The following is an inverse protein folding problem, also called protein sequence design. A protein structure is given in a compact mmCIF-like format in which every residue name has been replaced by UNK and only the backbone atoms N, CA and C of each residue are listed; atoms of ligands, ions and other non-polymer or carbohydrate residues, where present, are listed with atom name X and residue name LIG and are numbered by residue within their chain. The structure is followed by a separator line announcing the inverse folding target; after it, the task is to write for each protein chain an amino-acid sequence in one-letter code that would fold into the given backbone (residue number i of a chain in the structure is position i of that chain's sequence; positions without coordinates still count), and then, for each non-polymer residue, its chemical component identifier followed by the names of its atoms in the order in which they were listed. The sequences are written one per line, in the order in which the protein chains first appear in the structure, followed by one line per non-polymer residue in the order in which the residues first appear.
data_IF_865717402107
#
_entry.id   IF_865717402107
#
_cell.length_a   1.000
_cell.length_b   1.000
_cell.length_c   1.000
_cell.angle_alpha   90.00
_cell.angle_beta   90.00
_cell.angle_gamma   90.00
#
_symmetry.space_group_name_H-M   'P 1'
#
loop_
_entity.id
_entity.type
_entity.pdbx_description
1 polymer ?
#
# COMPACT_ATOMS: atom_id res chain seq x y z
N UNK A 1 17.69 22.18 0.04
CA UNK A 1 19.17 22.39 0.69
C UNK A 1 20.05 21.21 -0.27
N UNK A 2 21.45 21.80 -0.94
CA UNK A 2 21.87 20.59 -1.88
C UNK A 2 21.96 20.67 -3.22
N UNK A 3 20.86 21.71 -3.54
CA UNK A 3 20.13 21.49 -5.30
C UNK A 3 21.33 21.47 -6.16
N UNK A 4 21.73 20.66 -7.58
CA UNK A 4 22.67 20.88 -8.55
C UNK A 4 22.08 21.26 -9.64
N UNK A 5 22.38 21.90 -10.65
CA UNK A 5 22.54 21.94 -11.57
C UNK A 5 23.09 20.76 -12.70
N UNK A 6 23.82 20.09 -12.25
CA UNK A 6 23.65 19.05 -12.80
C UNK A 6 23.36 17.90 -13.10
N UNK A 7 22.44 17.13 -14.16
CA UNK A 7 21.70 15.67 -14.34
C UNK A 7 22.40 14.53 -13.50
N UNK A 8 21.14 13.79 -13.06
CA UNK A 8 22.01 12.58 -12.31
C UNK A 8 22.02 12.74 -11.01
N UNK A 9 22.75 13.88 -10.61
CA UNK A 9 22.77 14.43 -8.87
C UNK A 9 21.47 14.11 -8.06
N UNK A 10 21.55 13.38 -6.89
CA UNK A 10 20.16 13.32 -6.35
C UNK A 10 19.29 14.73 -5.96
N UNK A 11 20.00 15.77 -5.70
CA UNK A 11 19.79 17.30 -5.22
C UNK A 11 19.30 17.85 -6.99
N UNK A 12 19.56 17.41 -8.02
CA UNK A 12 19.10 17.55 -9.52
C UNK A 12 17.68 17.32 -9.37
N UNK A 13 17.72 15.95 -9.57
CA UNK A 13 16.74 14.55 -9.71
C UNK A 13 15.21 15.56 -8.47
N UNK A 14 15.64 15.95 -7.15
CA UNK A 14 14.73 16.28 -6.68
C UNK A 14 14.16 17.48 -6.48
N UNK A 15 14.78 18.48 -7.47
CA UNK A 15 14.44 19.55 -7.66
C UNK A 15 13.63 20.12 -8.91
N UNK A 16 13.99 19.31 -9.94
CA UNK A 16 13.27 18.76 -11.06
C UNK A 16 12.33 18.30 -10.54
N UNK A 17 11.92 17.28 -9.95
CA UNK A 17 10.12 16.49 -9.70
C UNK A 17 9.55 17.47 -8.39
N UNK A 18 10.28 18.51 -7.70
CA UNK A 18 9.36 19.31 -7.16
C UNK A 18 8.70 20.41 -7.95
N UNK A 19 9.92 21.22 -8.89
CA UNK A 19 9.49 22.05 -10.18
C UNK A 19 8.03 21.86 -10.84
N UNK A 20 8.46 20.29 -10.98
CA UNK A 20 7.46 20.02 -11.90
C UNK A 20 6.18 19.51 -11.42
N UNK A 21 6.20 19.15 -10.11
CA UNK A 21 4.76 18.93 -10.00
C UNK A 21 4.21 19.68 -8.50
N UNK A 22 4.95 20.25 -7.84
CA UNK A 22 4.85 20.98 -6.67
C UNK A 22 3.62 22.48 -7.16
N UNK A 23 2.48 22.32 -6.59
CA UNK A 23 1.99 23.72 -6.93
C UNK A 23 2.51 24.75 -5.68
N UNK A 24 3.05 24.85 -5.34
CA UNK A 24 3.94 25.89 -4.28
C UNK A 24 5.21 26.56 -4.87
N UNK A 25 5.73 27.40 -4.11
CA UNK A 25 7.00 28.35 -4.72
C UNK A 25 8.22 27.05 -3.96
N UNK A 26 9.40 26.77 -5.02
CA UNK A 26 10.73 26.21 -4.86
C UNK A 26 11.62 27.28 -5.11
N UNK A 27 12.85 26.83 -3.98
CA UNK A 27 13.70 27.36 -3.81
C UNK A 27 14.86 26.53 -3.46
N UNK A 28 15.79 26.24 -4.67
CA UNK A 28 17.38 25.91 -4.80
C UNK A 28 17.79 26.19 -3.75
N UNK A 29 19.05 26.10 -3.01
CA UNK A 29 20.14 26.24 -1.86
C UNK A 29 21.04 25.24 -2.32
N UNK A 30 22.21 26.11 -3.06
CA UNK A 30 23.36 26.06 -3.05
C UNK A 30 24.12 27.13 -3.08
N UNK A 31 25.67 27.24 -2.33
CA UNK A 31 26.67 27.97 -2.48
C UNK A 31 27.50 28.77 -3.58
N UNK A 32 26.87 27.71 -4.66
CA UNK A 32 28.38 28.43 -5.74
C UNK A 32 27.47 28.35 -7.11
N UNK A 33 25.93 28.53 -7.05
CA UNK A 33 25.22 29.03 -8.26
C UNK A 33 23.94 29.87 -8.06
N UNK A 34 23.95 30.77 -8.87
CA UNK A 34 23.32 32.03 -8.93
C UNK A 34 21.45 31.10 -9.41
N UNK A 35 21.88 30.58 -10.57
CA UNK A 35 20.34 30.15 -10.48
C UNK A 35 20.60 28.35 -11.00
N UNK A 36 19.21 27.20 -10.97
CA UNK A 36 19.58 25.76 -11.28
C UNK A 36 18.11 25.57 -11.68
N UNK A 37 18.31 25.10 -13.28
CA UNK A 37 16.83 24.55 -13.76
C UNK A 37 15.78 26.29 -13.87
N UNK A 38 16.39 27.19 -14.21
CA UNK A 38 15.49 28.25 -14.04
C UNK A 38 14.69 28.93 -12.83
N UNK A 39 15.63 28.45 -11.97
CA UNK A 39 14.71 29.44 -10.73
C UNK A 39 16.03 29.79 -10.10
N UNK A 40 15.73 30.88 -9.54
CA UNK A 40 17.08 31.66 -8.56
C UNK A 40 17.62 31.04 -7.49
N UNK A 41 18.72 30.54 -7.56
CA UNK A 41 19.50 29.47 -6.29
C UNK A 41 20.05 30.63 -5.00
N UNK A 42 19.41 29.94 -3.85
CA UNK A 42 20.40 31.21 -2.87
C UNK A 42 21.32 30.34 -2.27
N UNK A 43 22.47 30.68 -1.47
CA UNK A 43 23.75 30.13 -0.91
C UNK A 43 23.00 29.49 0.51
N UNK A 44 22.09 30.31 1.11
CA UNK A 44 21.69 29.90 2.33
C UNK A 44 20.17 30.11 2.10
N UNK A 45 19.80 28.89 3.27
CA UNK A 45 18.19 28.91 3.24
C UNK A 45 17.75 30.51 4.04
N UNK A 46 18.70 30.73 4.82
CA UNK A 46 18.31 31.64 5.35
C UNK A 46 18.23 33.26 4.78
N UNK A 47 18.69 33.39 3.18
CA UNK A 47 19.06 34.34 2.66
C UNK A 47 17.25 34.39 1.48
N UNK A 48 16.69 33.35 1.52
CA UNK A 48 15.18 33.09 1.29
C UNK A 48 14.42 34.48 1.80
N UNK A 49 13.79 35.01 0.74
CA UNK A 49 12.93 36.35 1.44
C UNK A 49 11.99 35.69 1.83
N UNK A 50 11.39 34.70 1.59
CA UNK A 50 9.66 34.30 2.07
C UNK A 50 9.81 33.17 3.05
N UNK A 51 9.02 33.23 3.60
CA UNK A 51 8.72 31.75 4.69
C UNK A 51 9.05 30.57 4.11
N UNK A 52 9.28 29.86 4.93
CA UNK A 52 9.99 28.70 4.51
C UNK A 52 9.40 27.08 4.89
N UNK A 53 8.01 26.54 4.30
CA UNK A 53 7.53 25.65 5.48
C UNK A 53 7.79 24.20 5.50
N UNK A 54 8.96 23.55 4.65
CA UNK A 54 9.33 22.53 4.44
C UNK A 54 10.79 22.68 3.54
N UNK A 55 12.10 22.22 4.56
CA UNK A 55 13.09 22.06 3.85
C UNK A 55 13.75 20.32 2.91
N UNK A 56 14.14 20.30 2.25
CA UNK A 56 15.13 18.97 1.52
C UNK A 56 15.99 19.07 1.78
N UNK A 57 17.17 17.83 2.63
CA UNK A 57 18.30 18.31 2.59
C UNK A 57 19.16 17.05 1.78
N UNK A 58 20.10 17.43 0.84
CA UNK A 58 20.81 16.51 0.23
C UNK A 58 22.16 16.35 -0.17
N UNK A 59 22.40 17.00 1.45
CA UNK A 59 23.84 16.91 1.22
C UNK A 59 24.94 16.27 2.37
N UNK A 60 26.53 15.72 1.82
CA UNK A 60 27.17 15.04 2.92
C UNK A 60 27.01 15.46 4.59
N UNK A 61 26.70 13.68 4.97
CA UNK A 61 25.85 13.60 6.59
C UNK A 61 26.54 14.71 7.11
N UNK A 62 27.92 14.72 7.43
CA UNK A 62 28.64 15.78 8.33
C UNK A 62 28.17 17.35 8.36
N UNK A 63 27.64 17.43 7.15
CA UNK A 63 26.97 18.73 7.01
C UNK A 63 25.72 19.32 7.55
N UNK A 64 24.76 17.86 7.58
CA UNK A 64 23.25 18.27 7.86
C UNK A 64 23.06 18.49 9.02
N UNK A 65 23.42 18.75 10.48
CA UNK A 65 23.06 19.15 11.45
C UNK A 65 23.35 20.68 11.20
N UNK A 66 24.58 21.16 10.85
CA UNK A 66 24.15 22.51 10.75
C UNK A 66 23.15 23.26 9.97
N UNK A 67 22.53 23.09 9.19
CA UNK A 67 21.62 23.24 7.87
C UNK A 67 20.45 22.76 8.63
N UNK A 68 20.19 22.07 9.36
CA UNK A 68 19.18 21.69 10.09
C UNK A 68 19.00 22.90 11.35
N UNK A 69 19.81 22.99 11.65
CA UNK A 69 20.27 24.60 12.73
C UNK A 69 19.40 26.03 12.29
N UNK A 70 20.07 25.92 10.90
CA UNK A 70 20.00 27.07 9.64
C UNK A 70 18.21 27.18 9.63
N UNK A 71 17.78 25.92 9.18
CA UNK A 71 16.67 25.38 8.92
C UNK A 71 15.78 26.03 10.28
N UNK A 72 16.21 25.68 11.56
CA UNK A 72 15.05 26.39 12.75
C UNK A 72 15.10 27.72 12.80
N UNK A 73 16.28 28.37 12.20
CA UNK A 73 17.16 29.86 12.65
C UNK A 73 16.09 30.64 11.69
N UNK A 74 15.85 30.02 10.37
CA UNK A 74 14.54 30.44 9.55
C UNK A 74 13.47 30.22 9.69
N UNK A 75 12.85 29.35 10.73
CA UNK A 75 11.76 28.94 11.31
C UNK A 75 11.10 27.86 10.70
N UNK A 76 11.59 27.08 9.64
CA UNK A 76 11.60 26.15 8.84
C UNK A 76 10.29 24.76 9.47
N UNK A 77 8.82 24.88 9.50
CA UNK A 77 8.24 23.88 10.01
C UNK A 77 8.62 22.54 10.04
N UNK A 78 8.97 21.47 9.07
CA UNK A 78 9.59 20.48 8.72
C UNK A 78 10.93 20.38 7.83
N UNK A 79 11.64 19.06 8.16
CA UNK A 79 12.88 18.73 6.95
C UNK A 79 12.68 17.50 6.89
N UNK A 80 13.21 17.00 5.07
CA UNK A 80 12.82 15.36 4.85
C UNK A 80 15.34 15.46 4.72
N UNK A 81 15.17 14.76 5.32
CA UNK A 81 16.77 14.53 5.37
C UNK A 81 17.11 13.39 4.24
N UNK A 82 17.52 13.49 2.57
CA UNK A 82 17.56 12.74 1.69
C UNK A 82 18.95 11.37 2.33
N UNK A 83 19.96 12.30 2.60
CA UNK A 83 21.38 11.96 3.30
C UNK A 83 21.67 10.75 3.62
N UNK A 84 22.01 10.13 3.31
CA UNK A 84 22.46 8.46 4.30
C UNK A 84 23.81 9.32 4.86
N UNK A 85 24.72 8.16 6.01
CA UNK A 85 26.08 8.73 6.63
C UNK A 85 25.49 8.47 8.16
N UNK A 86 24.64 7.78 8.59
CA UNK A 86 24.56 8.32 9.85
C UNK A 86 24.31 7.08 10.83
N UNK A 87 23.31 7.16 11.81
CA UNK A 87 23.35 5.84 12.95
C UNK A 87 23.16 4.23 12.01
N UNK A 88 22.66 4.52 10.56
CA UNK A 88 23.47 3.12 9.75
C UNK A 88 24.91 2.80 9.41
N UNK A 89 25.64 3.54 10.09
CA UNK A 89 27.23 3.47 9.43
C UNK A 89 27.52 3.70 11.50
N UNK A 90 27.22 3.44 11.84
CA UNK A 90 27.72 3.20 13.50
C UNK A 90 27.95 4.57 14.63
N UNK A 91 28.76 4.76 15.05
CA UNK A 91 28.67 5.36 16.50
C UNK A 91 28.47 7.45 16.02
N UNK A 92 29.81 7.32 15.10
CA UNK A 92 30.04 8.73 14.74
C UNK A 92 28.61 8.92 13.93
N UNK A 93 27.65 8.25 13.27
CA UNK A 93 26.82 8.89 12.38
C UNK A 93 25.33 8.85 13.57
N UNK A 94 25.82 7.99 14.87
CA UNK A 94 24.31 8.29 15.99
C UNK A 94 24.63 9.80 16.52
N UNK A 95 25.85 10.33 16.67
CA UNK A 95 26.10 11.62 16.76
C UNK A 95 25.61 12.70 16.38
N UNK A 96 25.62 12.47 14.72
CA UNK A 96 25.01 13.39 13.76
C UNK A 96 23.83 12.99 14.61
N UNK A 97 22.59 12.15 14.48
CA UNK A 97 21.23 11.98 14.47
C UNK A 97 21.33 12.64 15.43
N UNK A 98 21.62 12.70 16.96
CA UNK A 98 21.44 13.12 18.33
C UNK A 98 21.53 14.59 18.07
N UNK A 99 22.85 15.66 17.24
CA UNK A 99 22.53 16.97 16.98
C UNK A 99 21.33 17.64 16.23
N UNK A 100 20.96 16.48 14.96
CA UNK A 100 19.97 16.88 14.33
C UNK A 100 18.66 17.10 15.20
N UNK A 101 18.48 15.47 15.96
CA UNK A 101 17.43 15.77 17.09
C UNK A 101 17.41 16.93 17.76
N UNK A 102 18.32 17.23 18.49
CA UNK A 102 18.59 18.26 19.57
C UNK A 102 18.12 19.43 18.93
N UNK A 103 18.56 19.82 17.37
CA UNK A 103 18.58 21.43 16.73
C UNK A 103 16.79 21.08 16.41
N UNK A 104 16.11 20.04 16.27
CA UNK A 104 14.53 19.76 15.66
C UNK A 104 13.89 20.34 17.01
N UNK A 105 14.63 19.56 18.27
CA UNK A 105 13.42 19.90 19.04
C UNK A 105 13.58 21.67 19.74
N UNK A 106 14.85 21.86 20.01
CA UNK A 106 15.13 23.28 20.02
C UNK A 106 14.23 24.38 19.50
N UNK A 107 14.46 24.08 18.22
CA UNK A 107 13.63 25.04 16.68
C UNK A 107 12.30 24.64 17.19
N UNK A 108 11.34 23.72 17.34
CA UNK A 108 10.34 22.92 17.03
C UNK A 108 10.15 22.87 15.76
N UNK A 109 10.90 22.09 15.16
CA UNK A 109 10.86 21.75 13.71
C UNK A 109 10.62 20.22 13.71
N UNK A 110 10.27 19.52 13.26
CA UNK A 110 10.10 18.06 12.74
C UNK A 110 10.88 17.59 11.72
N UNK A 111 11.44 16.51 11.56
CA UNK A 111 12.41 15.50 10.92
C UNK A 111 11.28 14.36 10.46
N UNK A 112 11.87 14.36 9.37
CA UNK A 112 11.59 12.99 8.31
C UNK A 112 13.23 12.28 7.53
N UNK A 113 13.62 10.79 8.13
CA UNK A 113 14.53 10.33 7.73
C UNK A 113 15.60 10.06 9.28
N UNK A 114 17.10 10.58 9.01
CA UNK A 114 17.70 10.81 7.93
C UNK A 114 17.46 9.26 7.03
N UNK A 115 18.32 9.61 5.92
CA UNK A 115 18.58 8.18 5.32
C UNK A 115 17.17 7.92 4.79
N UNK A 116 16.40 8.74 4.12
CA UNK A 116 14.82 8.43 3.42
C UNK A 116 14.81 8.86 2.13
N UNK A 117 13.88 7.79 1.54
CA UNK A 117 13.44 7.66 -0.02
C UNK A 117 12.90 9.29 -0.31
N UNK A 118 11.87 10.04 0.54
CA UNK A 118 11.55 11.50 1.23
C UNK A 118 9.81 10.93 0.72
N UNK A 119 9.24 12.27 0.64
CA UNK A 119 7.81 12.17 0.63
C UNK A 119 7.08 12.58 -0.68
N UNK A 120 6.19 11.40 -1.23
CA UNK A 120 5.58 11.87 -2.31
C UNK A 120 4.10 12.37 -2.00
N UNK A 121 3.15 13.16 -2.19
CA UNK A 121 1.75 13.72 -2.09
C UNK A 121 1.47 13.84 -3.50
N UNK A 122 0.32 13.29 -4.44
CA UNK A 122 0.17 13.67 -5.29
C UNK A 122 -0.86 14.72 -5.38
N UNK A 123 -1.80 14.83 -4.89
CA UNK A 123 -2.78 16.27 -4.59
C UNK A 123 -2.07 17.53 -4.21
N UNK A 124 -0.80 17.89 -3.69
CA UNK A 124 -0.36 18.91 -3.44
C UNK A 124 1.02 19.18 -4.69
N UNK A 125 1.52 17.84 -5.15
CA UNK A 125 2.52 17.77 -5.89
C UNK A 125 3.39 17.89 -5.09
N UNK A 126 3.51 17.94 -4.28
CA UNK A 126 5.32 17.16 -3.24
C UNK A 126 5.91 16.03 -3.65
N UNK A 127 6.84 15.72 -4.50
CA UNK A 127 7.34 15.08 -4.96
C UNK A 127 9.43 15.15 -4.08
N UNK A 128 9.87 15.09 -3.07
CA UNK A 128 11.06 14.85 -2.54
C UNK A 128 11.75 13.55 -2.59
N UNK A 129 11.27 12.34 -3.63
CA UNK A 129 12.13 11.56 -4.36
C UNK A 129 12.62 11.62 -5.25
N UNK A 130 14.09 11.35 -4.73
CA UNK A 130 15.18 11.97 -6.19
C UNK A 130 15.13 10.33 -7.37
N UNK A 131 13.81 9.86 -7.89
CA UNK A 131 13.19 8.50 -8.80
C UNK A 131 12.79 9.55 -9.79
N UNK A 132 13.02 9.84 -11.44
CA UNK A 132 12.67 10.48 -12.32
C UNK A 132 11.84 9.47 -12.65
N UNK A 133 10.77 9.72 -13.19
CA UNK A 133 9.41 9.44 -13.78
C UNK A 133 9.64 8.37 -14.64
N UNK A 134 10.47 8.18 -15.22
CA UNK A 134 10.97 7.07 -16.77
C UNK A 134 11.38 5.92 -15.58
N UNK A 135 11.69 5.98 -14.55
CA UNK A 135 12.31 5.11 -13.67
C UNK A 135 11.07 4.01 -12.43
N UNK A 136 9.98 5.18 -12.63
CA UNK A 136 8.70 4.78 -11.84
C UNK A 136 7.87 6.01 -12.03
N UNK A 137 6.64 5.35 -12.51
CA UNK A 137 5.70 6.03 -12.62
C UNK A 137 4.93 6.65 -11.49
N UNK A 138 4.57 7.73 -11.62
CA UNK A 138 4.13 8.56 -10.67
C UNK A 138 2.37 8.43 -9.81
N UNK A 139 2.34 7.57 -9.18
CA UNK A 139 0.94 6.98 -8.68
C UNK A 139 -0.06 8.19 -8.68
N UNK A 140 -1.15 7.84 -9.04
CA UNK A 140 -2.32 9.09 -9.46
C UNK A 140 -2.70 9.68 -7.57
N UNK A 141 -3.75 10.48 -7.36
CA UNK A 141 -4.16 10.33 -5.94
C UNK A 141 -5.08 9.32 -5.99
N UNK A 142 -4.98 9.09 -4.64
CA UNK A 142 -6.14 7.93 -4.49
C UNK A 142 -6.21 8.18 -2.71
N UNK A 143 -6.57 6.91 -2.14
CA UNK A 143 -6.69 6.95 -0.59
C UNK A 143 -5.42 6.22 0.24
N UNK A 144 -4.49 5.72 -0.41
CA UNK A 144 -3.20 4.46 0.12
C UNK A 144 -2.64 5.60 0.42
N UNK A 145 -2.05 5.18 1.98
CA UNK A 145 -0.87 5.59 2.55
C UNK A 145 -0.35 4.73 2.56
N UNK A 146 1.36 4.35 1.36
CA UNK A 146 2.05 3.67 1.95
C UNK A 146 3.46 4.29 2.66
N UNK A 147 3.92 3.95 3.70
CA UNK A 147 4.69 3.49 4.51
C UNK A 147 6.20 2.65 3.84
N UNK A 148 7.33 3.16 3.91
CA UNK A 148 8.76 2.09 4.12
C UNK A 148 9.69 2.80 4.76
N UNK A 149 10.11 1.71 5.49
CA UNK A 149 11.42 2.02 6.31
C UNK A 149 12.53 1.97 5.49
N UNK A 150 12.47 1.02 4.48
CA UNK A 150 13.36 0.66 2.91
C UNK A 150 13.29 2.03 2.15
N UNK A 151 14.09 2.53 1.82
CA UNK A 151 13.81 3.78 0.09
C UNK A 151 13.69 2.84 -0.35
N UNK A 152 14.54 1.34 -1.03
CA UNK A 152 14.59 0.72 -2.43
C UNK A 152 13.05 0.20 -1.92
N UNK A 153 12.73 -0.37 -1.36
CA UNK A 153 10.82 -0.93 -1.15
C UNK A 153 9.76 0.26 -1.99
N UNK A 154 10.21 1.43 -0.89
CA UNK A 154 9.23 2.29 -1.66
C UNK A 154 9.21 2.78 -2.76
N UNK A 155 10.34 2.80 -3.47
CA UNK A 155 10.51 3.19 -4.89
C UNK A 155 9.82 2.10 -5.98
N UNK A 156 10.08 0.51 -5.43
CA UNK A 156 9.49 -0.97 -5.69
C UNK A 156 7.95 -0.20 -5.52
N UNK A 157 7.54 -0.52 -4.51
CA UNK A 157 6.13 -0.82 -3.96
C UNK A 157 5.65 0.48 -4.89
N UNK A 158 5.92 1.77 -4.98
CA UNK A 158 5.43 3.00 -5.38
C UNK A 158 5.06 2.55 -7.19
N UNK A 159 6.04 1.88 -8.16
CA UNK A 159 6.14 1.05 -9.02
C UNK A 159 5.14 0.63 -9.49
N UNK A 160 4.51 -0.19 -8.46
CA UNK A 160 3.91 -1.46 -8.54
C UNK A 160 2.78 -0.73 -8.43
N UNK A 161 1.83 0.07 -7.31
CA UNK A 161 0.77 0.56 -7.38
C UNK A 161 0.70 1.40 -8.38
N UNK A 162 1.39 2.30 -9.22
CA UNK A 162 1.48 2.99 -10.40
C UNK A 162 0.94 2.33 -11.08
N UNK A 163 1.70 0.77 -11.60
CA UNK A 163 1.48 -0.40 -12.64
C UNK A 163 -0.12 -0.70 -12.77
N UNK A 164 -0.38 -0.98 -11.24
CA UNK A 164 -1.69 -1.47 -11.60
C UNK A 164 -2.88 -0.57 -11.42
N UNK A 165 -2.82 0.80 -11.21
CA UNK A 165 -3.55 2.00 -11.28
C UNK A 165 -4.29 2.04 -10.12
N UNK A 166 -3.32 1.87 -9.08
CA UNK A 166 -3.31 1.99 -7.52
C UNK A 166 -2.95 3.18 -6.61
N UNK A 167 -4.10 4.57 -6.85
CA UNK A 167 -4.09 5.47 -6.09
C UNK A 167 -3.67 5.88 -4.74
N UNK A 168 -2.63 6.69 -4.16
CA UNK A 168 -2.17 7.08 -3.08
C UNK A 168 -2.45 8.62 -2.85
N UNK A 169 -2.64 8.50 -1.23
CA UNK A 169 -2.59 9.37 -0.58
C UNK A 169 -1.57 10.20 0.12
N UNK A 170 -0.50 9.55 0.20
CA UNK A 170 0.93 9.49 0.22
C UNK A 170 2.00 8.92 0.21
N UNK A 171 3.49 8.88 -0.26
CA UNK A 171 4.40 7.85 -0.05
C UNK A 171 5.13 8.46 0.76
N UNK A 172 5.87 7.77 1.82
CA UNK A 172 6.37 8.02 3.24
C UNK A 172 7.66 7.28 3.54
N UNK A 173 8.77 7.57 2.74
CA UNK A 173 9.97 7.25 3.68
C UNK A 173 10.40 7.58 4.51
N UNK A 174 10.56 6.67 5.85
CA UNK A 174 11.17 7.27 7.50
C UNK A 174 12.62 7.59 7.48
N UNK A 175 13.08 6.16 6.85
CA UNK A 175 14.41 6.16 7.13
C UNK A 175 15.06 5.55 7.94
N UNK A 176 15.89 6.41 9.07
CA UNK A 176 16.47 5.86 10.23
C UNK A 176 15.50 6.37 11.48
N UNK A 177 14.25 7.62 11.19
CA UNK A 177 13.52 7.20 12.20
C UNK A 177 14.01 8.05 13.22
N UNK A 178 15.06 9.50 13.31
CA UNK A 178 15.15 10.38 14.12
C UNK A 178 14.14 10.89 14.95
N UNK A 179 13.37 11.45 14.64
CA UNK A 179 11.81 12.35 14.59
C UNK A 179 10.90 11.53 14.67
N UNK A 180 10.61 11.97 13.53
CA UNK A 180 8.96 11.71 13.00
C UNK A 180 9.06 9.18 12.41
N UNK A 181 8.50 9.00 13.31
CA UNK A 181 8.35 7.26 13.08
C UNK A 181 7.07 6.85 12.71
N UNK A 182 7.02 4.97 12.15
CA UNK A 182 5.99 5.05 12.12
C UNK A 182 4.49 5.11 13.23
N UNK A 183 4.53 5.60 14.29
CA UNK A 183 3.80 5.36 15.00
C UNK A 183 2.94 7.26 14.80
N UNK A 184 3.89 8.04 14.91
CA UNK A 184 3.28 9.19 14.32
C UNK A 184 2.57 9.15 13.32
N UNK A 185 3.28 8.71 12.09
CA UNK A 185 2.45 8.67 10.62
C UNK A 185 1.29 7.95 11.13
N UNK A 186 0.57 6.73 11.99
CA UNK A 186 -0.43 6.46 11.90
C UNK A 186 -1.49 7.16 12.52
N UNK A 187 -0.93 7.78 13.79
CA UNK A 187 -1.40 9.15 14.85
C UNK A 187 -2.32 9.74 13.87
N UNK A 188 -1.54 10.28 12.69
CA UNK A 188 -1.84 11.63 12.06
C UNK A 188 -2.44 11.09 11.12
N UNK A 189 -2.53 10.05 10.42
CA UNK A 189 -3.25 9.71 9.46
C UNK A 189 -4.22 8.84 9.44
N UNK A 190 -4.94 8.67 11.39
CA UNK A 190 -5.97 8.13 11.59
C UNK A 190 -7.34 8.75 11.25
N UNK A 191 -7.02 10.20 11.55
CA UNK A 191 -8.30 11.16 11.13
C UNK A 191 -8.13 11.95 9.90
N UNK A 192 -7.04 11.40 8.89
CA UNK A 192 -7.39 12.14 7.84
C UNK A 192 -8.17 11.35 6.72
N UNK A 193 -9.19 11.77 6.53
CA UNK A 193 -9.90 11.40 5.38
C UNK A 193 -9.92 11.05 4.09
N UNK A 194 -8.78 11.64 3.62
CA UNK A 194 -8.27 11.21 2.19
C UNK A 194 -7.07 9.71 2.68
N UNK A 195 -7.20 9.33 3.59
CA UNK A 195 -6.53 7.95 3.47
C UNK A 195 -7.87 7.08 3.80
N UNK A 196 -7.94 5.70 3.43
CA UNK A 196 -8.44 5.10 3.74
C UNK A 196 -7.99 3.56 3.96
N UNK A 197 -6.65 3.71 4.15
CA UNK A 197 -5.59 2.42 3.97
C UNK A 197 -4.37 3.12 4.38
N UNK A 198 -3.97 2.42 5.60
CA UNK A 198 -2.03 2.59 5.59
C UNK A 198 -1.19 1.15 5.35
N UNK A 199 -0.54 1.05 4.37
CA UNK A 199 0.16 -0.07 4.39
C UNK A 199 1.71 0.25 4.54
N UNK A 200 2.69 -0.47 5.47
CA UNK A 200 3.91 -0.42 6.02
C UNK A 200 4.90 -1.34 5.57
N UNK A 201 6.01 -1.22 5.19
CA UNK A 201 7.04 -1.84 5.11
C UNK A 201 8.18 -1.47 6.22
N UNK A 202 8.17 -2.49 7.08
CA UNK A 202 8.64 -1.80 9.08
C UNK A 202 9.91 -2.58 8.64
N UNK A 203 10.83 -2.44 9.34
CA UNK A 203 11.95 -3.39 9.59
C UNK A 203 12.16 -3.53 11.22
N UNK A 204 12.04 -2.68 12.06
CA UNK A 204 11.62 -2.42 13.47
C UNK A 204 10.55 -1.49 13.58
N UNK A 205 10.20 -1.26 14.97
CA UNK A 205 9.24 -0.34 15.21
C UNK A 205 10.09 -0.11 16.77
N UNK A 206 9.69 1.47 16.75
CA UNK A 206 10.63 2.25 17.97
C UNK A 206 9.74 2.32 19.43
N UNK A 207 8.79 2.88 18.89
CA UNK A 207 7.58 3.16 20.49
C UNK A 207 6.43 2.07 20.34
N UNK A 208 6.70 0.81 20.64
CA UNK A 208 6.19 -0.38 19.89
C UNK A 208 4.79 -0.79 21.14
N UNK A 209 4.96 -0.19 22.17
CA UNK A 209 3.43 0.16 23.14
C UNK A 209 2.64 0.85 22.83
N UNK A 210 2.91 2.52 21.87
CA UNK A 210 2.27 3.22 21.82
C UNK A 210 1.84 2.87 20.55
N UNK A 211 2.95 2.42 19.36
CA UNK A 211 2.13 1.75 17.86
C UNK A 211 1.03 0.66 18.34
N UNK A 212 1.17 -0.02 18.92
CA UNK A 212 0.22 -1.12 19.44
C UNK A 212 -1.33 -0.24 20.05
N UNK A 213 -1.38 0.75 20.69
CA UNK A 213 -2.09 1.70 21.06
C UNK A 213 -3.25 2.28 19.60
N UNK A 214 -2.52 3.00 18.88
CA UNK A 214 -2.62 3.64 17.92
C UNK A 214 -3.30 2.95 17.10
N UNK A 215 -2.42 1.62 16.66
CA UNK A 215 -2.93 0.81 15.71
C UNK A 215 -4.43 0.65 16.08
N UNK A 216 -4.57 0.02 17.68
CA UNK A 216 -5.89 -0.35 18.19
C UNK A 216 -6.64 0.57 17.75
N UNK A 217 -6.37 2.05 17.84
CA UNK A 217 -7.42 3.11 17.36
C UNK A 217 -7.87 3.02 16.17
N UNK A 218 -6.70 2.57 14.96
CA UNK A 218 -7.09 3.56 13.92
C UNK A 218 -7.59 2.31 12.86
N UNK A 219 -7.46 0.82 13.36
CA UNK A 219 -8.00 -0.39 12.56
C UNK A 219 -9.78 -0.26 12.46
N UNK A 220 -10.39 0.58 13.73
CA UNK A 220 -11.45 0.77 13.80
C UNK A 220 -12.03 1.45 12.89
N UNK A 221 -11.59 1.94 11.85
CA UNK A 221 -11.60 3.33 11.06
C UNK A 221 -11.09 2.83 9.62
N UNK A 222 -10.10 2.23 9.92
CA UNK A 222 -9.52 1.76 8.41
C UNK A 222 -8.06 0.93 8.42
N UNK A 223 -8.16 0.12 7.72
CA UNK A 223 -7.23 -0.66 7.51
C UNK A 223 -5.42 -0.43 8.01
N UNK A 224 -4.96 -1.59 8.46
CA UNK A 224 -3.46 -1.25 8.81
C UNK A 224 -2.73 -2.55 8.32
N UNK A 225 -1.96 -2.52 6.85
CA UNK A 225 -1.03 -4.12 6.56
C UNK A 225 -0.02 -3.28 6.67
N UNK A 226 0.74 -4.65 7.21
CA UNK A 226 2.52 -4.42 7.63
C UNK A 226 2.95 -5.63 7.01
N UNK A 227 3.85 -5.49 6.24
CA UNK A 227 5.32 -5.99 6.01
C UNK A 227 6.37 -6.39 6.83
N UNK A 228 6.67 -6.86 7.78
CA UNK A 228 7.74 -7.40 8.64
C UNK A 228 8.86 -8.19 8.21
N UNK A 229 10.16 -7.06 8.02
CA UNK A 229 11.13 -7.57 7.83
C UNK A 229 11.90 -8.48 8.58
N UNK A 230 12.92 -9.18 8.82
CA UNK A 230 13.85 -10.00 9.42
C UNK A 230 12.95 -10.71 10.93
N UNK A 231 12.23 -12.04 10.13
CA UNK A 231 11.49 -12.60 10.69
C UNK A 231 11.77 -13.62 10.74
N UNK A 232 13.30 -13.87 10.19
CA UNK A 232 14.12 -14.62 10.27
C UNK A 232 15.57 -14.46 11.58
N UNK A 233 15.83 -15.48 12.86
CA UNK A 233 17.68 -14.96 12.90
C UNK A 233 18.86 -14.48 11.87
N UNK A 234 18.59 -14.82 11.08
CA UNK A 234 19.12 -14.16 9.63
C UNK A 234 19.10 -12.88 9.18
N UNK A 235 17.52 -12.86 8.76
CA UNK A 235 16.95 -11.74 7.83
C UNK A 235 17.26 -11.08 9.36
N UNK A 236 16.74 -10.83 10.78
CA UNK A 236 16.89 -9.78 11.89
C UNK A 236 18.23 -9.58 11.94
N UNK A 237 19.13 -10.40 12.22
CA UNK A 237 20.79 -9.71 11.86
C UNK A 237 20.82 -9.10 10.95
N UNK A 238 20.42 -9.49 9.33
CA UNK A 238 20.86 -8.56 8.77
C UNK A 238 19.98 -6.71 8.59
N UNK A 239 18.83 -6.72 8.76
CA UNK A 239 17.87 -5.64 9.18
C UNK A 239 18.67 -5.07 9.94
N UNK A 240 19.26 -5.60 11.48
CA UNK A 240 20.25 -4.81 12.46
C UNK A 240 20.71 -4.17 12.08
N UNK A 241 21.82 -5.22 11.08
CA UNK A 241 23.46 -4.29 10.41
C UNK A 241 22.77 -3.17 9.58
N UNK A 242 21.70 -3.74 8.69
CA UNK A 242 21.41 -2.33 7.94
C UNK A 242 20.87 -0.99 8.40
N UNK A 243 20.24 -0.97 9.67
CA UNK A 243 19.50 -0.01 10.12
C UNK A 243 20.54 0.46 11.30
N UNK A 244 21.28 -0.38 12.27
CA UNK A 244 21.88 0.38 13.58
C UNK A 244 21.41 -0.60 14.54
N UNK A 245 19.78 -0.54 14.02
CA UNK A 245 18.60 -1.18 15.37
C UNK A 245 18.71 -2.03 15.82
N UNK A 246 18.25 -2.92 17.17
CA UNK A 246 18.34 -4.30 17.75
C UNK A 246 17.19 -5.02 16.99
N UNK A 247 17.50 -5.85 16.68
CA UNK A 247 16.71 -6.68 16.20
C UNK A 247 15.62 -7.15 17.17
N UNK A 248 14.46 -7.02 16.99
CA UNK A 248 13.02 -7.76 18.22
C UNK A 248 12.70 -9.19 17.51
N UNK A 249 12.23 -9.64 18.73
CA UNK A 249 12.09 -10.86 18.39
C UNK A 249 10.36 -10.91 17.43
N UNK A 250 10.57 -12.23 16.45
CA UNK A 250 9.77 -11.87 15.16
C UNK A 250 7.79 -12.48 15.94
N UNK A 251 7.86 -13.35 17.16
CA UNK A 251 7.05 -13.71 17.61
C UNK A 251 6.27 -12.64 18.61
N UNK A 252 6.54 -11.63 19.15
CA UNK A 252 6.46 -10.56 19.61
C UNK A 252 5.72 -9.65 18.69
N UNK A 253 6.29 -9.26 17.81
CA UNK A 253 5.75 -8.77 16.74
C UNK A 253 4.18 -9.55 16.22
N UNK A 254 4.47 -10.34 15.53
CA UNK A 254 3.26 -11.58 15.49
C UNK A 254 1.89 -11.42 16.58
N UNK A 255 2.31 -11.82 17.96
CA UNK A 255 1.16 -10.75 18.60
C UNK A 255 0.87 -9.98 19.24
N UNK A 256 2.00 -8.53 19.05
CA UNK A 256 1.46 -7.14 19.24
C UNK A 256 0.34 -7.12 17.61
N UNK A 257 0.47 -7.21 16.45
CA UNK A 257 -0.36 -7.10 15.27
C UNK A 257 -1.76 -8.05 15.81
N UNK A 258 -1.47 -9.17 16.20
CA UNK A 258 -2.66 -9.54 16.23
C UNK A 258 -3.75 -8.63 16.98
N UNK A 259 -3.20 -8.29 18.52
CA UNK A 259 -3.78 -7.92 19.42
C UNK A 259 -3.77 -6.29 18.64
N UNK A 260 -3.09 -5.69 18.08
CA UNK A 260 -3.68 -4.56 17.72
C UNK A 260 -4.90 -4.54 16.46
N UNK A 261 -5.31 -5.53 16.01
CA UNK A 261 -5.92 -5.65 14.50
C UNK A 261 -5.21 -5.42 13.07
N UNK A 262 -3.83 -5.28 13.59
CA UNK A 262 -2.44 -5.32 11.90
C UNK A 262 -2.99 -6.41 11.42
N UNK A 263 -3.40 -6.14 10.15
CA UNK A 263 -2.95 -7.01 8.93
C UNK A 263 -1.67 -7.03 8.76
N UNK A 264 -1.55 -8.57 9.13
CA UNK A 264 0.32 -8.96 8.75
C UNK A 264 0.63 -9.96 7.51
N UNK A 265 0.48 -9.05 6.70
CA UNK A 265 1.65 -9.48 5.09
C UNK A 265 2.62 -10.33 5.38
N UNK A 266 2.61 -11.99 4.63
CA UNK A 266 3.63 -12.74 4.78
C UNK A 266 5.18 -12.55 3.80
N UNK A 267 4.31 -12.05 2.73
CA UNK A 267 5.31 -11.49 1.01
C UNK A 267 5.06 -9.86 0.75
N UNK A 268 5.76 -9.74 0.32
CA UNK A 268 5.54 -8.44 -0.75
C UNK A 268 4.08 -8.89 -1.36
N UNK A 269 4.66 -9.91 -2.27
CA UNK A 269 3.24 -10.23 -3.21
C UNK A 269 2.22 -10.07 -2.43
N UNK A 270 1.78 -10.87 -1.07
CA UNK A 270 0.67 -10.99 -0.55
C UNK A 270 0.44 -9.39 0.10
N UNK A 271 1.26 -8.42 0.77
CA UNK A 271 0.89 -7.19 0.94
C UNK A 271 0.25 -6.43 -0.19
N UNK A 272 0.84 -6.27 -1.87
CA UNK A 272 0.30 -6.19 -2.72
C UNK A 272 -1.20 -6.47 -2.89
N UNK A 273 -1.28 -7.25 -2.48
CA UNK A 273 -2.14 -8.11 -2.85
C UNK A 273 -3.58 -7.96 -2.10
N UNK A 274 -3.36 -7.81 -0.92
CA UNK A 274 -4.17 -7.05 0.08
C UNK A 274 -4.28 -5.64 0.29
N UNK A 275 -3.33 -4.81 -0.90
CA UNK A 275 -3.62 -3.64 -0.45
C UNK A 275 -4.50 -3.67 -2.04
N UNK A 276 -4.35 -3.86 -3.05
CA UNK A 276 -5.29 -4.35 -4.01
C UNK A 276 -6.85 -4.75 -3.99
N UNK A 277 -6.84 -5.40 -3.13
CA UNK A 277 -8.27 -5.76 -3.03
C UNK A 277 -9.11 -4.73 -2.19
N UNK A 278 -8.27 -3.95 -0.62
CA UNK A 278 -9.00 -3.38 0.11
C UNK A 278 -9.41 -1.64 -0.76
N UNK A 279 -8.49 -1.51 -1.85
CA UNK A 279 -8.65 -0.41 -2.67
C UNK A 279 -10.08 -0.39 -3.78
N UNK A 280 -9.83 -1.96 -4.00
CA UNK A 280 -11.09 -1.76 -5.22
C UNK A 280 -12.30 -2.41 -5.00
N UNK A 281 -12.55 -3.07 -3.77
CA UNK A 281 -13.95 -3.89 -3.34
C UNK A 281 -14.45 -2.96 -1.98
N UNK A 282 -15.62 -3.00 -1.96
CA UNK A 282 -16.29 -2.98 -0.62
C UNK A 282 -15.77 -4.52 0.51
N UNK A 283 -15.98 -3.73 1.73
CA UNK A 283 -15.60 -4.73 2.67
C UNK A 283 -16.61 -6.09 2.46
N UNK A 284 -16.58 -7.40 2.88
CA UNK A 284 -17.11 -8.55 3.45
C UNK A 284 -18.19 -8.41 4.05
N UNK A 285 -19.64 -8.47 4.43
CA UNK A 285 -20.02 -8.53 4.97
C UNK A 285 -19.81 -9.64 6.25
N UNK A 286 -19.79 -10.85 5.71
CA UNK A 286 -19.49 -11.99 6.81
C UNK A 286 -18.35 -13.00 6.06
N UNK A 287 -17.92 -14.27 6.00
CA UNK A 287 -17.21 -14.57 5.74
C UNK A 287 -18.52 -16.13 4.73
N UNK A 288 -19.28 -16.20 4.38
CA UNK A 288 -19.73 -16.57 3.09
C UNK A 288 -19.28 -16.60 1.78
N UNK A 289 -18.55 -17.54 0.94
CA UNK A 289 -18.12 -17.09 -0.33
C UNK A 289 -19.26 -18.16 -1.26
N UNK A 290 -18.98 -17.44 -2.22
CA UNK A 290 -19.62 -17.57 -3.59
C UNK A 290 -18.54 -18.29 -4.51
N UNK A 291 -18.43 -19.22 -5.45
CA UNK A 291 -17.74 -19.46 -6.56
C UNK A 291 -17.74 -19.83 -7.86
N UNK A 292 -17.88 -18.85 -8.98
CA UNK A 292 -18.61 -18.92 -9.91
C UNK A 292 -17.38 -19.09 -11.05
N UNK A 293 -16.83 -20.53 -11.63
CA UNK A 293 -16.12 -20.90 -12.10
C UNK A 293 -16.95 -20.83 -13.81
N UNK A 294 -16.21 -21.62 -15.05
CA UNK A 294 -16.32 -21.82 -16.15
C UNK A 294 -15.18 -23.64 -15.55
N UNK A 295 -14.97 -23.70 -15.11
CA UNK A 295 -14.09 -24.89 -14.35
C UNK A 295 -14.20 -25.84 -13.16
N UNK A 296 -14.92 -27.37 -13.00
CA UNK A 296 -14.55 -27.51 -11.79
C UNK A 296 -13.31 -27.67 -11.25
N UNK A 297 -12.19 -28.29 -11.64
CA UNK A 297 -11.19 -28.12 -11.05
C UNK A 297 -11.14 -26.70 -9.84
N UNK A 298 -11.05 -25.79 -10.81
CA UNK A 298 -10.55 -24.55 -10.35
C UNK A 298 -11.63 -24.33 -8.68
N UNK A 299 -13.08 -24.94 -8.99
CA UNK A 299 -14.18 -24.64 -7.83
C UNK A 299 -13.62 -25.79 -6.69
N UNK A 300 -12.97 -26.20 -7.45
CA UNK A 300 -12.36 -27.30 -6.07
C UNK A 300 -11.16 -27.01 -5.55
N UNK A 301 -9.99 -26.17 -6.64
CA UNK A 301 -9.59 -25.84 -5.66
C UNK A 301 -9.47 -24.42 -4.59
N UNK A 302 -10.86 -23.84 -4.94
CA UNK A 302 -11.25 -22.26 -4.27
C UNK A 302 -11.91 -22.69 -3.09
N UNK A 303 -13.01 -23.82 -3.18
CA UNK A 303 -13.57 -24.59 -1.90
C UNK A 303 -12.50 -24.84 -0.93
N UNK A 304 -11.04 -25.77 -1.02
CA UNK A 304 -10.55 -25.72 -0.19
C UNK A 304 -9.81 -24.80 0.32
N UNK A 305 -9.47 -24.01 -0.32
CA UNK A 305 -8.92 -22.50 -0.20
C UNK A 305 -9.23 -21.58 1.13
N UNK A 306 -10.88 -21.59 0.80
CA UNK A 306 -11.60 -21.12 1.51
C UNK A 306 -11.42 -21.28 2.71
N UNK A 307 -12.29 -22.41 2.90
CA UNK A 307 -12.00 -23.09 4.08
C UNK A 307 -10.53 -23.65 4.94
N UNK A 308 -9.60 -23.41 4.45
CA UNK A 308 -8.33 -23.58 4.87
C UNK A 308 -7.96 -21.80 5.75
N UNK A 309 -8.64 -20.93 4.87
CA UNK A 309 -8.44 -19.50 5.70
C UNK A 309 -9.92 -19.24 6.20
N UNK A 310 -10.24 -20.03 6.77
CA UNK A 310 -11.12 -19.83 7.78
C UNK A 310 -12.47 -19.21 7.49
N UNK A 311 -12.90 -19.42 6.08
CA UNK A 311 -14.02 -19.15 5.72
C UNK A 311 -14.61 -19.90 5.21
N UNK A 312 -16.15 -19.83 4.94
CA UNK A 312 -17.29 -21.06 4.13
C UNK A 312 -17.71 -20.72 3.22
N UNK A 313 -17.86 -21.67 2.18
CA UNK A 313 -18.25 -22.00 1.17
C UNK A 313 -20.03 -21.82 1.37
N UNK A 314 -20.52 -20.48 0.90
CA UNK A 314 -21.72 -20.39 0.78
C UNK A 314 -23.00 -21.37 0.28
N UNK A 315 -23.80 -21.32 0.83
CA UNK A 315 -25.17 -22.25 0.56
C UNK A 315 -26.22 -21.09 -0.21
N UNK A 316 -26.57 -21.03 -1.21
CA UNK A 316 -27.69 -20.65 -2.19
C UNK A 316 -28.92 -20.54 -1.34
N UNK A 317 -29.96 -19.33 -1.17
CA UNK A 317 -31.28 -19.83 -1.17
C UNK A 317 -32.01 -20.38 -2.51
N UNK A 318 -33.26 -20.94 -2.38
CA UNK A 318 -33.71 -22.04 -2.98
C UNK A 318 -34.76 -20.77 -4.13
N UNK A 319 -34.80 -19.25 -4.24
CA UNK A 319 -34.49 -18.00 -5.11
C UNK A 319 -33.48 -17.83 -5.77
N UNK A 320 -32.29 -18.43 -5.44
CA UNK A 320 -31.11 -18.17 -6.15
C UNK A 320 -31.09 -19.30 -6.99
N UNK A 321 -31.32 -20.95 -6.53
CA UNK A 321 -30.80 -22.16 -7.13
C UNK A 321 -32.51 -22.33 -8.21
N UNK A 322 -33.59 -21.69 -7.76
CA UNK A 322 -34.86 -21.79 -9.21
C UNK A 322 -34.07 -20.64 -10.29
N UNK A 323 -33.72 -19.52 -10.35
CA UNK A 323 -33.12 -18.42 -11.15
C UNK A 323 -32.36 -19.02 -11.52
N UNK A 324 -31.18 -20.00 -11.43
CA UNK A 324 -30.07 -20.48 -12.16
C UNK A 324 -30.82 -22.11 -12.64
N UNK A 325 -31.36 -22.64 -12.23
CA UNK A 325 -32.21 -23.64 -13.09
C UNK A 325 -32.92 -23.25 -13.98
N UNK A 326 -33.67 -22.36 -14.48
CA UNK A 326 -34.39 -21.36 -15.45
C UNK A 326 -33.63 -21.58 -16.55
N UNK A 327 -32.29 -21.00 -16.53
CA UNK A 327 -31.38 -20.31 -17.37
C UNK A 327 -30.22 -20.89 -17.70
N UNK A 328 -29.99 -22.07 -16.64
CA UNK A 328 -28.97 -23.30 -16.98
C UNK A 328 -29.62 -24.41 -17.87
N UNK A 329 -28.39 -24.72 -18.51
CA UNK A 329 -28.23 -25.94 -19.06
C UNK A 329 -28.40 -27.19 -17.61
N UNK A 330 -28.65 -28.72 -17.56
CA UNK A 330 -28.91 -29.70 -16.63
C UNK A 330 -27.25 -29.86 -16.60
N UNK A 331 -26.21 -29.63 -17.67
CA UNK A 331 -24.84 -30.21 -17.39
C UNK A 331 -24.17 -29.17 -16.84
N UNK A 332 -24.96 -27.49 -16.09
CA UNK A 332 -24.15 -26.90 -15.43
C UNK A 332 -24.00 -27.50 -13.81
N UNK A 333 -22.98 -27.15 -12.83
CA UNK A 333 -23.03 -27.19 -11.62
C UNK A 333 -23.64 -25.82 -10.83
N UNK A 334 -25.03 -26.18 -10.30
CA UNK A 334 -25.67 -24.81 -9.93
C UNK A 334 -25.60 -24.71 -8.60
N UNK A 335 -24.97 -25.42 -7.92
CA UNK A 335 -24.52 -25.58 -6.32
C UNK A 335 -22.94 -25.00 -6.38
N UNK A 336 -22.76 -24.57 -4.93
CA UNK A 336 -21.62 -23.90 -4.86
C UNK A 336 -20.50 -24.54 -4.56
N UNK A 337 -19.29 -24.81 -5.77
CA UNK A 337 -19.31 -23.73 -6.81
C UNK A 337 -20.12 -24.28 -8.07
N UNK A 338 -20.69 -22.43 -8.76
CA UNK A 338 -21.23 -22.67 -9.87
C UNK A 338 -20.11 -22.91 -10.87
N UNK A 339 -20.43 -24.30 -11.75
CA UNK A 339 -19.54 -24.68 -12.95
C UNK A 339 -20.35 -24.51 -14.07
N UNK A 340 -19.90 -23.44 -14.60
CA UNK A 340 -20.35 -23.16 -16.35
C UNK A 340 -19.93 -24.08 -17.11
N UNK A 341 -18.88 -25.35 -16.83
CA UNK A 341 -17.85 -26.10 -18.16
C UNK A 341 -17.46 -25.42 -18.60
N UNK A 342 -16.82 -26.00 -20.13
CA UNK A 342 -15.98 -25.52 -21.13
C UNK A 342 -16.92 -24.75 -22.24
N UNK A 343 -18.28 -24.48 -22.21
CA UNK A 343 -19.18 -23.90 -22.76
C UNK A 343 -20.02 -22.42 -22.36
N UNK A 344 -19.68 -22.53 -21.36
CA UNK A 344 -20.20 -21.31 -20.70
C UNK A 344 -19.72 -19.94 -21.19
N UNK A 345 -20.54 -18.74 -21.90
CA UNK A 345 -20.38 -17.71 -22.28
C UNK A 345 -20.66 -16.56 -21.06
N UNK A 346 -20.44 -15.42 -21.88
CA UNK A 346 -20.65 -14.13 -21.26
C UNK A 346 -21.82 -14.04 -20.74
N UNK A 347 -23.15 -14.07 -21.33
CA UNK A 347 -24.37 -14.21 -20.49
C UNK A 347 -24.85 -15.03 -19.67
N UNK A 348 -24.27 -16.59 -19.64
CA UNK A 348 -23.96 -17.27 -18.44
C UNK A 348 -22.97 -16.79 -17.19
N UNK A 349 -21.81 -16.45 -17.26
CA UNK A 349 -21.15 -15.48 -16.40
C UNK A 349 -22.15 -14.19 -15.56
N UNK A 350 -22.61 -13.77 -16.12
CA UNK A 350 -23.61 -12.43 -16.26
C UNK A 350 -24.74 -12.98 -15.14
N UNK A 351 -25.34 -14.09 -15.59
CA UNK A 351 -26.50 -14.51 -15.06
C UNK A 351 -25.96 -15.17 -13.66
N UNK A 352 -25.51 -16.05 -13.46
CA UNK A 352 -24.23 -16.72 -12.10
C UNK A 352 -23.67 -15.65 -11.36
N UNK A 353 -23.36 -14.52 -11.94
CA UNK A 353 -22.63 -13.52 -11.03
C UNK A 353 -23.89 -13.10 -10.59
N UNK A 354 -24.69 -12.34 -11.01
CA UNK A 354 -25.60 -11.39 -10.55
C UNK A 354 -26.90 -12.20 -9.73
N UNK A 355 -27.08 -13.50 -9.43
CA UNK A 355 -27.67 -14.42 -8.93
C UNK A 355 -26.75 -14.58 -7.77
N UNK A 356 -25.58 -15.10 -7.59
CA UNK A 356 -24.62 -15.36 -6.51
C UNK A 356 -24.52 -13.74 -5.63
N UNK A 357 -24.59 -12.24 -6.38
CA UNK A 357 -24.71 -11.21 -5.39
C UNK A 357 -25.78 -10.62 -5.32
N UNK A 358 -27.24 -11.05 -5.28
CA UNK A 358 -28.12 -11.01 -4.72
C UNK A 358 -28.17 -11.44 -3.69
N UNK A 359 -27.98 -13.24 -3.41
CA UNK A 359 -28.26 -13.77 -2.91
C UNK A 359 -27.66 -13.47 -1.02
N UNK A 360 -28.70 -13.36 -0.53
CA UNK A 360 -28.43 -13.34 1.09
C UNK A 360 -27.58 -13.85 1.62
N UNK A 361 -26.97 -14.78 1.20
CA UNK A 361 -26.42 -15.91 1.93
C UNK A 361 -24.95 -15.76 1.60
N UNK A 362 -24.38 -15.18 0.55
CA UNK A 362 -23.20 -14.61 0.05
C UNK A 362 -22.68 -13.25 0.39
N UNK A 363 -21.43 -13.47 1.33
CA UNK A 363 -21.03 -11.95 1.94
C UNK A 363 -19.85 -11.44 0.91
N UNK A 364 -19.32 -12.24 0.41
CA UNK A 364 -18.08 -12.31 -0.99
C UNK A 364 -18.51 -13.55 -2.02
N UNK A 365 -17.56 -12.88 -2.99
CA UNK A 365 -17.84 -13.50 -4.67
C UNK A 365 -16.00 -14.25 -5.24
N UNK A 366 -16.13 -15.41 -5.49
CA UNK A 366 -14.15 -15.42 -6.05
C UNK A 366 -15.23 -16.07 -7.59
N UNK A 367 -14.62 -15.60 -8.28
CA UNK A 367 -14.56 -15.53 -9.71
C UNK A 367 -13.72 -16.08 -10.49
N UNK A 368 -13.79 -17.65 -11.11
CA UNK A 368 -12.41 -18.16 -11.89
C UNK A 368 -13.00 -18.22 -12.95
N UNK A 369 -11.95 -18.05 -13.99
CA UNK A 369 -11.92 -17.81 -15.26
C UNK A 369 -10.80 -18.37 -16.04
N UNK A 370 -11.23 -19.95 -16.62
CA UNK A 370 -10.38 -20.62 -17.20
C UNK A 370 -10.68 -20.45 -19.03
N UNK A 371 -9.47 -19.18 -19.50
CA UNK A 371 -9.57 -18.87 -20.65
C UNK A 371 -9.41 -19.86 -22.14
N UNK A 372 -8.75 -21.09 -21.67
CA UNK A 372 -8.48 -21.91 -22.50
C UNK A 372 -9.69 -22.79 -23.04
N UNK A 373 -10.99 -22.21 -22.89
CA UNK A 373 -12.15 -22.68 -23.37
C UNK A 373 -12.34 -22.53 -24.99
N UNK A 374 -13.34 -22.37 -25.29
CA UNK A 374 -13.56 -22.37 -26.92
C UNK A 374 -14.61 -21.20 -26.98
N UNK A 375 -15.77 -21.01 -26.06
CA UNK A 375 -16.99 -19.93 -26.01
C UNK A 375 -16.39 -18.65 -25.55
N UNK A 376 -15.86 -18.30 -24.49
CA UNK A 376 -15.75 -17.57 -23.93
C UNK A 376 -14.35 -16.15 -24.29
N UNK A 377 -14.65 -15.47 -24.66
CA UNK A 377 -14.22 -14.71 -25.22
C UNK A 377 -14.10 -13.15 -24.44
N UNK A 378 -13.15 -12.27 -24.75
CA UNK A 378 -12.31 -11.30 -23.74
C UNK A 378 -13.72 -9.96 -23.74
N UNK A 379 -14.86 -10.46 -24.11
CA UNK A 379 -15.99 -9.06 -24.04
C UNK A 379 -16.49 -9.80 -22.81
N UNK A 380 -16.49 -10.96 -22.45
CA UNK A 380 -16.71 -11.56 -21.07
C UNK A 380 -16.64 -10.81 -19.80
N UNK A 381 -15.18 -9.56 -19.74
CA UNK A 381 -14.50 -9.29 -19.00
C UNK A 381 -15.63 -7.45 -18.61
N UNK A 382 -16.05 -7.20 -19.52
CA UNK A 382 -16.38 -5.78 -19.70
C UNK A 382 -18.01 -6.13 -18.84
N UNK A 383 -18.60 -7.24 -19.43
CA UNK A 383 -20.06 -7.71 -19.25
C UNK A 383 -20.32 -7.76 -17.44
N UNK A 384 -19.30 -8.83 -17.26
CA UNK A 384 -19.21 -9.50 -15.69
C UNK A 384 -18.90 -8.02 -14.53
N UNK A 385 -17.96 -6.83 -15.29
CA UNK A 385 -17.82 -5.80 -14.57
C UNK A 385 -19.20 -4.71 -14.45
N UNK A 386 -20.12 -4.85 -15.30
CA UNK A 386 -21.22 -4.26 -15.57
C UNK A 386 -22.17 -4.92 -14.62
N UNK A 387 -21.97 -6.18 -14.23
CA UNK A 387 -23.15 -6.77 -13.28
C UNK A 387 -22.07 -6.33 -11.92
N UNK A 388 -20.71 -7.29 -11.43
CA UNK A 388 -20.33 -6.27 -10.37
C UNK A 388 -20.82 -5.22 -9.58
N UNK A 389 -20.22 -3.94 -10.25
CA UNK A 389 -20.51 -2.39 -10.56
C UNK A 389 -22.29 -2.15 -9.44
N UNK A 390 -23.02 -3.16 -9.85
CA UNK A 390 -24.52 -2.51 -9.44
C UNK A 390 -24.25 -3.25 -7.58
N UNK A 391 -23.68 -4.11 -7.21
CA UNK A 391 -23.81 -4.78 -5.82
C UNK A 391 -22.63 -3.92 -4.82
N UNK A 392 -22.65 -4.16 -3.70
CA UNK A 392 -22.07 -3.76 -2.49
C UNK A 392 -21.45 -5.23 -2.05
N UNK A 393 -20.91 -5.91 -2.72
CA UNK A 393 -20.52 -7.35 -2.18
C UNK A 393 -18.82 -7.04 -2.52
N UNK A 394 -17.99 -7.63 -2.32
CA UNK A 394 -16.44 -8.38 -2.74
C UNK A 394 -16.42 -9.35 -4.01
N UNK A 395 -16.11 -8.91 -4.81
CA UNK A 395 -15.77 -9.56 -6.33
C UNK A 395 -14.35 -9.39 -6.04
N UNK A 396 -13.60 -10.60 -5.85
CA UNK A 396 -12.58 -10.83 -6.04
C UNK A 396 -11.65 -12.23 -7.30
N UNK A 397 -11.11 -12.04 -8.17
CA UNK A 397 -11.09 -13.15 -9.41
C UNK A 397 -9.70 -13.74 -9.53
N UNK A 398 -9.45 -14.99 -10.22
CA UNK A 398 -8.18 -15.29 -10.75
C UNK A 398 -8.26 -15.98 -12.17
N UNK A 399 -7.37 -16.12 -13.49
CA UNK A 399 -7.15 -16.88 -14.02
C UNK A 399 -6.12 -17.32 -14.30
N UNK A 400 -5.87 -18.59 -13.95
CA UNK A 400 -4.58 -19.60 -14.38
C UNK A 400 -4.06 -19.26 -16.23
N UNK A 401 -2.52 -19.25 -16.42
CA UNK A 401 -2.75 -19.51 -17.77
C UNK A 401 -1.35 -18.43 -18.23
N UNK A 402 -1.06 -18.26 -19.19
CA UNK A 402 -0.39 -17.30 -19.68
C UNK A 402 -0.51 -15.92 -19.83
N UNK A 403 0.08 -15.37 -21.22
CA UNK A 403 -0.11 -14.11 -22.01
C UNK A 403 -1.55 -13.55 -22.06
N UNK A 404 -2.37 -14.74 -22.25
CA UNK A 404 -3.75 -14.55 -22.73
C UNK A 404 -4.45 -14.17 -21.02
N UNK A 405 -4.54 -15.11 -20.47
CA UNK A 405 -5.29 -14.59 -18.76
C UNK A 405 -4.70 -13.88 -18.11
N UNK A 406 -2.97 -13.36 -18.14
CA UNK A 406 -2.58 -12.57 -17.90
C UNK A 406 -3.29 -10.68 -18.14
N UNK A 407 -3.28 -10.65 -19.35
CA UNK A 407 -3.71 -9.53 -19.83
C UNK A 407 -5.26 -8.84 -19.75
N UNK A 408 -6.31 -10.27 -19.52
CA UNK A 408 -7.90 -10.40 -19.16
C UNK A 408 -7.78 -9.88 -17.11
N UNK A 409 -6.76 -10.62 -16.35
CA UNK A 409 -6.56 -10.18 -15.49
C UNK A 409 -6.17 -8.55 -15.39
N UNK A 410 -5.26 -8.42 -15.89
CA UNK A 410 -5.28 -6.61 -16.21
C UNK A 410 -6.11 -5.94 -16.32
N UNK A 411 -6.89 -6.62 -17.65
CA UNK A 411 -8.31 -5.66 -17.85
C UNK A 411 -9.40 -5.61 -16.83
N UNK A 412 -9.36 -6.69 -15.91
CA UNK A 412 -10.42 -6.87 -14.75
C UNK A 412 -9.83 -5.93 -13.39
N UNK A 413 -8.64 -6.21 -13.14
CA UNK A 413 -7.82 -5.05 -12.27
C UNK A 413 -7.84 -3.80 -12.74
N UNK A 414 -8.02 -3.32 -14.08
CA UNK A 414 -8.30 -1.50 -14.64
C UNK A 414 -9.69 -1.11 -14.12
N UNK A 415 -10.54 -2.58 -14.62
CA UNK A 415 -12.18 -2.44 -14.27
C UNK A 415 -12.88 -2.60 -12.73
N UNK A 416 -11.60 -2.69 -11.52
CA UNK A 416 -11.98 -2.73 -10.30
C UNK A 416 -12.04 -3.99 -10.02
N UNK A 417 -11.39 -5.04 -10.68
CA UNK A 417 -12.55 -6.51 -9.90
C UNK A 417 -10.63 -6.99 -9.31
N UNK A 418 -10.34 -6.89 -8.13
CA UNK A 418 -8.93 -7.52 -8.14
C UNK A 418 -9.04 -8.81 -8.62
N UNK A 419 -8.08 -8.81 -9.54
CA UNK A 419 -8.05 -10.21 -10.22
C UNK A 419 -6.31 -10.94 -10.18
N UNK A 420 -6.02 -12.03 -9.74
CA UNK A 420 -4.81 -12.78 -9.47
C UNK A 420 -4.38 -13.99 -10.29
N UNK A 421 -3.18 -14.33 -10.60
CA UNK A 421 -2.79 -15.41 -11.77
C UNK A 421 -3.14 -16.47 -11.06
N UNK A 422 -3.35 -17.31 -9.69
CA UNK A 422 -3.92 -18.58 -9.03
C UNK A 422 -4.85 -18.05 -7.85
N UNK A 423 -5.68 -18.61 -7.82
CA UNK A 423 -7.47 -18.58 -6.87
C UNK A 423 -6.69 -18.44 -5.12
N UNK A 424 -5.94 -19.13 -4.98
CA UNK A 424 -5.00 -19.11 -3.37
C UNK A 424 -5.25 -17.69 -2.88
N UNK A 425 -4.58 -16.82 -4.13
CA UNK A 425 -4.01 -15.18 -3.70
C UNK A 425 -4.99 -14.54 -3.53
N UNK A 426 -6.18 -14.48 -4.60
CA UNK A 426 -7.16 -13.78 -4.26
C UNK A 426 -8.13 -14.41 -3.26
N UNK A 427 -8.10 -15.22 -2.59
CA UNK A 427 -9.11 -16.21 -1.25
C UNK A 427 -7.93 -15.62 -0.32
N UNK A 428 -7.16 -15.68 -0.12
CA UNK A 428 -5.98 -15.09 1.24
C UNK A 428 -6.09 -13.39 1.09
N UNK A 429 -6.25 -12.99 0.11
CA UNK A 429 -6.56 -11.60 0.01
C UNK A 429 -7.98 -11.03 0.71
N UNK A 430 -8.90 -11.83 0.08
CA UNK A 430 -10.15 -12.03 0.55
C UNK A 430 -10.68 -12.25 2.20
N UNK A 431 -9.92 -13.62 2.41
CA UNK A 431 -9.33 -13.55 4.18
C UNK A 431 -8.96 -12.25 4.97
N UNK A 432 -7.86 -11.76 4.27
CA UNK A 432 -7.33 -10.77 5.08
C UNK A 432 -8.47 -9.57 5.29
N UNK A 433 -9.29 -9.10 3.94
CA UNK A 433 -10.42 -7.84 4.39
C UNK A 433 -11.72 -8.96 5.33
N UNK A 434 -11.75 -10.07 5.39
CA UNK A 434 -12.62 -10.56 6.58
C UNK A 434 -12.14 -10.43 7.91
N UNK A 435 -10.94 -10.79 8.21
CA UNK A 435 -10.15 -11.04 9.19
C UNK A 435 -10.30 -9.71 10.00
N UNK A 436 -10.06 -8.61 9.02
CA UNK A 436 -10.45 -7.04 9.38
C UNK A 436 -11.67 -7.03 9.91
N UNK A 437 -12.49 -6.95 9.24
CA UNK A 437 -13.89 -6.58 9.49
C UNK A 437 -14.00 -7.65 10.74
N UNK A 438 -13.97 -8.73 10.78
CA UNK A 438 -14.55 -9.63 12.35
C UNK A 438 -13.62 -8.34 13.34
N UNK A 439 -12.19 -8.43 12.94
CA UNK A 439 -11.82 -7.98 14.49
C UNK A 439 -11.80 -6.24 14.80
N UNK A 440 -12.30 -5.51 13.60
CA UNK A 440 -12.77 -4.29 13.46
C UNK A 440 -13.82 -4.11 14.38
N UNK A 441 -15.40 -5.35 14.28
CA UNK A 441 -16.30 -5.27 15.12
C UNK A 441 -16.18 -5.71 16.73
N UNK A 442 -14.80 -6.57 16.63
CA UNK A 442 -14.81 -6.77 18.16
C UNK A 442 -14.16 -5.58 18.63
N UNK A 443 -13.49 -5.22 18.05
CA UNK A 443 -13.01 -3.71 18.71
C UNK A 443 -14.00 -2.36 19.17
N UNK A 444 -15.25 -2.61 18.20
CA UNK A 444 -16.22 -1.71 18.72
C UNK A 444 -17.20 -1.92 19.67
N UNK A 445 -17.13 -3.22 19.69
CA UNK A 445 -18.46 -4.24 20.92
C UNK A 445 -16.95 -3.98 22.07
N UNK A 446 -16.40 -3.99 22.32
CA UNK A 446 -15.64 -3.46 23.30
C UNK A 446 -15.39 -2.14 24.23
N UNK A 447 -15.86 -1.38 23.50
CA UNK A 447 -16.29 0.11 23.98
C UNK A 447 -17.75 0.41 24.23
N UNK A 448 -18.55 -0.32 23.66
CA UNK A 448 -19.78 -0.27 24.58
C UNK A 448 -20.09 -0.98 25.44
#
# INVERSE_FOLDING_TARGET
IGASATPGKIGYQILYNLKTRFKGKVYPVNPKQEEILGLKCYPSVLEIPEEVDLAVISIPARFVPEQVKLCGEKGVKAVVIISSGFGERGEEGKKLEEEILHYALTYNLRVIGPNTHGVYNPRTGVDTPFIPERRMAKPEPGNLLLVSQSGAFLGALGDWVSKDKIGVSNLIGIGNKVDVDETDLVEWFKDDEETGIIAMYLESVKRGKEFIRVCKETVKKKPIIVFKAGRTQSGARAASSHTGSIAGVDEIYDAAFKQAGVIRAETLEHMFDIIRAFQKQPLPRGDRVAIVSNGGGFGVVCADAIELNGMRVARFTEETYEYLRERFPPHYGIENPIDLTGDGDKEDFRDAMEAVLRDENVDAVILGLIWQGVVLEDEAVDEIARVVKKYDKPVLGSSPGGDFSSKMSERFNELGIPHYPVPERAIKALSAMVNFVKRREAFLREEE
#
